data_IF_609702320636
#
_entry.id   IF_609702320636
#
_cell.length_a   1.000
_cell.length_b   1.000
_cell.length_c   1.000
_cell.angle_alpha   90.00
_cell.angle_beta   90.00
_cell.angle_gamma   90.00
#
_symmetry.space_group_name_H-M   'P 1'
#
loop_
_entity.id
_entity.type
_entity.pdbx_description
1 polymer ?
#
# COMPACT_ATOMS: atom_id res chain seq x y z
N UNK A 1 -5.26 5.92 -14.63
CA UNK A 1 -5.40 6.19 -13.31
C UNK A 1 -6.35 7.33 -13.01
N UNK A 2 -7.44 7.25 -12.35
CA UNK A 2 -8.18 8.48 -11.66
C UNK A 2 -7.42 9.02 -10.81
N UNK A 3 -6.95 10.76 -10.78
CA UNK A 3 -6.66 11.44 -9.64
C UNK A 3 -6.64 10.78 -8.65
N UNK A 4 -8.35 10.42 -7.92
CA UNK A 4 -8.26 10.44 -6.40
C UNK A 4 -7.49 9.11 -6.17
N UNK A 5 -7.55 8.21 -6.97
CA UNK A 5 -7.06 6.82 -6.74
C UNK A 5 -4.86 7.03 -6.80
N UNK A 6 -5.29 7.50 -7.44
CA UNK A 6 -3.55 8.02 -7.33
C UNK A 6 -3.25 9.02 -6.31
N UNK A 7 -3.60 9.78 -5.80
CA UNK A 7 -3.77 10.37 -4.31
C UNK A 7 -3.55 9.65 -3.39
N UNK A 8 -4.98 8.45 -3.19
CA UNK A 8 -4.92 7.32 -2.46
C UNK A 8 -4.03 6.87 -2.50
N UNK A 9 -3.54 6.15 -3.28
CA UNK A 9 -2.00 5.30 -3.46
C UNK A 9 -0.75 6.04 -3.20
N UNK A 10 -0.90 7.13 -2.94
CA UNK A 10 0.46 7.95 -2.77
C UNK A 10 0.72 8.37 -1.34
N UNK A 11 -0.72 8.62 -0.89
CA UNK A 11 -0.51 8.75 0.60
C UNK A 11 -0.59 7.42 1.39
N UNK A 12 -1.37 6.16 1.22
CA UNK A 12 -1.75 4.88 1.97
C UNK A 12 -0.99 3.64 1.71
N UNK A 13 -0.11 3.96 0.55
CA UNK A 13 0.45 2.44 -0.06
C UNK A 13 2.36 2.81 -0.04
N UNK A 14 2.35 3.57 -1.06
CA UNK A 14 3.92 4.26 -1.87
C UNK A 14 4.97 4.13 -1.00
N UNK A 15 4.85 4.90 0.65
CA UNK A 15 5.63 4.65 1.48
C UNK A 15 6.82 3.12 1.92
N UNK A 16 5.23 2.19 2.26
CA UNK A 16 6.40 1.04 1.94
C UNK A 16 6.25 0.10 0.78
N UNK A 17 5.01 0.80 0.37
CA UNK A 17 4.91 -0.72 -1.88
C UNK A 17 5.60 0.09 -2.77
N UNK A 18 6.20 0.96 -2.46
CA UNK A 18 7.39 1.71 -3.66
C UNK A 18 8.82 1.75 -3.36
N UNK A 19 9.94 2.00 -3.88
CA UNK A 19 11.00 2.08 -3.69
C UNK A 19 11.65 3.48 -3.45
N UNK A 20 10.51 4.38 -3.33
CA UNK A 20 11.23 5.35 -2.84
C UNK A 20 9.98 5.46 -1.10
N UNK A 21 10.80 5.66 -0.49
CA UNK A 21 10.26 5.37 0.84
C UNK A 21 10.55 6.35 1.74
N UNK A 22 9.84 7.47 2.46
CA UNK A 22 10.04 8.67 2.49
C UNK A 22 10.32 8.13 4.81
N UNK A 23 11.76 7.90 5.03
CA UNK A 23 12.05 7.56 5.99
C UNK A 23 11.56 8.55 7.35
N UNK A 24 10.72 8.17 8.18
CA UNK A 24 11.17 9.43 9.10
C UNK A 24 12.28 9.40 9.97
N UNK A 25 12.17 10.23 10.59
CA UNK A 25 13.15 10.74 11.96
C UNK A 25 13.86 9.61 12.95
N UNK A 26 13.00 8.64 13.53
CA UNK A 26 12.82 7.53 14.29
C UNK A 26 13.77 6.51 13.99
N UNK A 27 13.54 6.52 12.53
CA UNK A 27 14.08 5.09 11.84
C UNK A 27 15.64 4.72 12.59
N UNK A 28 16.20 5.75 13.63
CA UNK A 28 17.47 5.94 13.63
C UNK A 28 17.88 5.21 15.28
N UNK A 29 16.42 5.18 15.80
CA UNK A 29 16.39 4.54 16.88
C UNK A 29 15.83 3.07 17.07
N UNK A 30 16.62 2.40 17.15
CA UNK A 30 16.58 0.98 17.70
C UNK A 30 15.63 0.59 19.04
N UNK A 31 15.06 -0.54 19.13
CA UNK A 31 14.42 -1.70 17.97
C UNK A 31 13.47 -1.40 16.64
N UNK A 32 12.84 0.31 16.72
CA UNK A 32 11.69 0.95 16.30
C UNK A 32 12.64 0.46 14.52
N UNK A 33 13.49 1.11 14.53
CA UNK A 33 14.12 1.61 13.31
C UNK A 33 14.34 -0.09 12.47
N UNK A 34 14.58 -1.09 13.00
CA UNK A 34 14.50 -2.53 12.58
C UNK A 34 13.48 -2.87 12.38
N UNK A 35 12.29 -2.76 13.05
CA UNK A 35 10.70 -3.32 13.01
C UNK A 35 10.15 -2.73 11.44
N UNK A 36 10.21 -1.47 11.61
CA UNK A 36 9.46 -0.82 10.73
C UNK A 36 10.07 -0.69 9.33
N UNK A 37 11.64 -1.19 9.14
CA UNK A 37 12.54 -1.56 7.79
C UNK A 37 12.18 -3.07 7.38
N UNK A 38 12.07 -4.24 8.13
CA UNK A 38 11.12 -5.46 8.23
C UNK A 38 9.90 -5.22 7.68
N UNK A 39 8.77 -4.76 7.94
CA UNK A 39 7.50 -4.19 7.56
C UNK A 39 7.81 -3.70 6.00
N UNK A 40 9.01 -2.63 5.79
CA UNK A 40 8.83 -2.21 4.47
C UNK A 40 9.27 -3.64 3.75
N UNK A 41 10.36 -3.93 3.83
CA UNK A 41 10.90 -4.76 3.24
C UNK A 41 9.84 -6.59 2.70
N UNK A 42 9.05 -6.54 4.04
CA UNK A 42 8.37 -7.22 3.62
C UNK A 42 7.02 -7.30 2.81
N UNK A 43 6.03 -5.54 3.21
CA UNK A 43 5.44 -4.96 2.09
C UNK A 43 5.95 -5.28 0.71
N UNK A 44 6.97 -5.00 0.03
CA UNK A 44 7.56 -4.70 -1.37
C UNK A 44 7.45 -6.17 -1.74
N UNK A 45 7.69 -6.72 -1.15
CA UNK A 45 7.74 -8.31 -1.27
C UNK A 45 6.40 -8.89 -1.99
N UNK A 46 5.92 -8.43 -0.87
CA UNK A 46 4.56 -8.51 -1.24
C UNK A 46 3.38 -7.83 -2.34
N UNK A 47 4.44 -6.87 -2.57
CA UNK A 47 3.39 -6.01 -3.66
C UNK A 47 4.41 -4.19 -3.48
N UNK A 48 5.01 -4.50 -4.76
CA UNK A 48 5.91 -3.52 -5.66
C UNK A 48 5.39 -2.33 -6.65
N UNK A 49 5.15 -1.23 -6.14
CA UNK A 49 4.58 -0.58 -7.03
C UNK A 49 5.29 0.28 -8.64
N UNK A 50 6.59 -0.15 -7.73
CA UNK A 50 7.60 0.54 -9.12
C UNK A 50 7.85 -0.83 -9.95
N UNK A 51 7.95 -2.11 -9.64
CA UNK A 51 7.91 -3.37 -10.10
C UNK A 51 6.49 -4.02 -11.44
N UNK A 52 5.42 -3.26 -10.66
CA UNK A 52 4.24 -3.52 -11.01
C UNK A 52 3.94 -3.72 -12.32
N UNK A 53 4.58 -2.81 -13.35
CA UNK A 53 4.38 -2.71 -14.68
C UNK A 53 5.49 -4.38 -15.38
N UNK A 54 6.06 -4.50 -14.98
CA UNK A 54 7.44 -5.37 -15.34
C UNK A 54 6.42 -7.15 -15.10
N UNK A 55 5.33 -6.93 -14.31
CA UNK A 55 4.86 -8.13 -13.49
C UNK A 55 4.11 -8.85 -14.81
N UNK A 56 3.90 -10.29 -14.85
CA UNK A 56 2.97 -10.90 -15.70
C UNK A 56 1.51 -10.87 -15.67
N UNK A 57 0.70 -10.73 -16.43
CA UNK A 57 -0.94 -10.47 -16.12
C UNK A 57 -1.73 -11.30 -15.09
N UNK A 58 -0.89 -12.28 -14.93
CA UNK A 58 -1.61 -13.27 -13.65
C UNK A 58 -0.99 -12.57 -12.33
N UNK A 59 0.02 -12.30 -12.47
CA UNK A 59 1.13 -11.81 -11.17
C UNK A 59 -0.22 -10.45 -10.86
N UNK A 60 -0.18 -9.24 -11.63
CA UNK A 60 -0.90 -8.75 -11.64
C UNK A 60 -2.07 -8.26 -10.91
N UNK A 61 -3.27 -8.95 -11.66
CA UNK A 61 -4.63 -9.85 -11.25
C UNK A 61 -4.30 -10.56 -9.87
N UNK A 62 -3.66 -10.77 -9.69
CA UNK A 62 -3.18 -12.09 -8.08
C UNK A 62 -2.97 -10.97 -7.20
N UNK A 63 -2.11 -9.76 -7.22
CA UNK A 63 -1.36 -8.75 -6.31
C UNK A 63 -3.01 -7.54 -6.22
N UNK A 64 -3.44 -7.23 -7.22
CA UNK A 64 -4.05 -6.89 -6.56
C UNK A 64 -6.00 -7.32 -6.58
N UNK A 65 -6.49 -8.11 -6.82
CA UNK A 65 -7.49 -9.29 -5.91
C UNK A 65 -6.34 -9.20 -4.42
N UNK A 66 -5.63 -9.33 -3.85
CA UNK A 66 -4.76 -9.34 -2.65
C UNK A 66 -5.07 -8.05 -1.93
N UNK A 67 -4.74 -7.01 -3.09
CA UNK A 67 -4.42 -5.82 -2.27
C UNK A 67 -6.13 -5.22 -1.80
N UNK A 68 -6.91 -5.62 -2.21
CA UNK A 68 -8.63 -5.40 -2.23
C UNK A 68 -8.95 -6.17 -1.12
N UNK A 69 -8.38 -7.78 -1.09
CA UNK A 69 -8.59 -8.28 0.21
C UNK A 69 -8.47 -7.71 1.56
N UNK A 70 -7.28 -7.06 1.50
CA UNK A 70 -6.25 -6.33 2.76
C UNK A 70 -7.32 -4.82 2.82
N UNK A 71 -7.57 -4.17 2.34
CA UNK A 71 -8.32 -3.50 2.58
C UNK A 71 -9.60 -3.18 2.38
N UNK A 72 -10.78 -4.30 2.30
CA UNK A 72 -11.64 -4.72 2.32
C UNK A 72 -11.70 -5.29 4.16
N UNK A 73 -11.15 -5.83 4.98
CA UNK A 73 -10.71 -6.47 5.87
C UNK A 73 -9.90 -5.42 6.79
N UNK A 74 -9.94 -4.15 6.58
CA UNK A 74 -9.09 -3.22 7.51
C UNK A 74 -7.69 -3.31 7.80
N UNK A 75 -6.90 -4.67 6.77
CA UNK A 75 -5.86 -5.13 7.36
C UNK A 75 -4.49 -3.88 6.92
N UNK A 76 -4.79 -2.82 5.74
CA UNK A 76 -3.86 -2.19 5.19
C UNK A 76 -4.88 -0.92 5.36
N UNK A 77 -4.04 -0.20 5.69
CA UNK A 77 -2.27 0.15 6.35
C UNK A 77 -2.73 -0.28 7.45
N UNK A 78 -1.44 -0.43 7.92
CA UNK A 78 -1.59 -1.33 9.56
C UNK A 78 -2.01 -0.40 9.82
N UNK A 79 -2.66 -0.83 11.09
CA UNK A 79 -3.54 -0.12 12.59
C UNK A 79 -1.72 0.16 13.02
N UNK A 80 -0.55 -0.31 13.44
CA UNK A 80 0.27 0.66 14.47
C UNK A 80 0.84 1.70 13.40
N UNK A 81 0.62 1.72 11.93
CA UNK A 81 1.55 2.76 11.20
C UNK A 81 -0.15 3.54 11.62
N UNK A 82 -1.02 3.38 10.76
CA UNK A 82 -1.75 4.28 11.32
C UNK A 82 -1.83 5.53 12.22
N UNK A 83 -1.52 4.88 14.07
CA UNK A 83 -1.25 5.69 14.73
C UNK A 83 -0.29 6.79 14.64
N UNK A 84 0.65 6.53 14.07
CA UNK A 84 1.72 7.72 13.80
C UNK A 84 1.54 8.30 12.67
N UNK A 85 0.88 8.13 11.64
CA UNK A 85 0.36 8.49 10.26
C UNK A 85 -0.80 8.38 10.04
N UNK A 86 -1.70 9.10 10.44
CA UNK A 86 -3.55 9.69 10.83
C UNK A 86 -3.65 9.89 8.67
N UNK A 87 -2.37 10.39 8.26
CA UNK A 87 -2.83 10.74 6.96
C UNK A 87 -2.92 10.00 5.90
N UNK A 88 -2.44 8.75 6.38
CA UNK A 88 -2.10 7.19 5.46
C UNK A 88 -3.56 6.61 5.51
N UNK A 89 -4.43 7.13 6.73
CA UNK A 89 -5.53 6.22 7.10
C UNK A 89 -6.59 6.16 5.81
N UNK A 90 -7.12 5.13 5.49
CA UNK A 90 -7.87 5.62 4.21
C UNK A 90 -9.29 5.94 5.14
N UNK A 91 -10.00 6.70 4.53
CA UNK A 91 -12.06 6.94 4.99
C UNK A 91 -12.71 5.89 3.93
N UNK A 92 -13.82 5.49 4.78
CA UNK A 92 -14.77 5.02 3.60
C UNK A 92 -14.69 5.00 2.43
N UNK A 93 -14.75 6.26 1.99
CA UNK A 93 -15.04 6.77 0.52
C UNK A 93 -13.83 6.15 -0.06
N UNK A 94 -12.84 6.32 0.45
CA UNK A 94 -11.25 6.48 -0.18
C UNK A 94 -11.20 4.86 -0.23
N UNK A 95 -11.77 3.84 0.80
CA UNK A 95 -11.86 2.39 0.37
C UNK A 95 -12.54 2.14 -0.58
N UNK A 96 -13.85 2.82 -0.99
CA UNK A 96 -14.64 2.68 -2.38
C UNK A 96 -14.29 2.55 -2.93
N UNK A 97 -13.49 3.68 -3.75
CA UNK A 97 -13.17 4.44 -4.69
C UNK A 97 -12.07 3.27 -5.20
N UNK A 98 -11.19 2.61 -3.69
CA UNK A 98 -9.63 2.16 -4.66
C UNK A 98 -10.19 0.65 -4.87
N UNK A 99 -11.11 0.33 -4.28
CA UNK A 99 -12.01 -1.08 -4.49
C UNK A 99 -12.61 -0.98 -5.63
N UNK A 100 -13.85 -0.07 -5.95
CA UNK A 100 -14.41 0.23 -7.67
C UNK A 100 -12.87 -0.46 -8.47
N UNK A 101 -12.04 1.12 -8.60
CA UNK A 101 -10.94 0.54 -9.30
C UNK A 101 -10.31 -0.03 -9.69
N UNK A 102 -9.70 -0.95 -8.65
CA UNK A 102 -9.18 -2.38 -8.59
C UNK A 102 -10.14 -3.44 -9.32
N UNK A 103 -11.75 -3.17 -9.26
CA UNK A 103 -12.38 -4.39 -9.88
C UNK A 103 -12.25 -3.70 -11.47
N UNK A 104 -12.58 -2.76 -11.38
CA UNK A 104 -12.21 -2.01 -13.18
C UNK A 104 -11.19 -1.95 -14.14
N UNK A 105 -9.99 -2.32 -13.15
CA UNK A 105 -9.04 -3.03 -14.21
C UNK A 105 -8.51 -4.33 -13.63
N UNK A 106 -8.85 -5.13 -12.83
CA UNK A 106 -8.83 -6.72 -12.74
C UNK A 106 -9.57 -7.74 -13.65
N UNK A 107 -10.43 -7.19 -14.31
CA UNK A 107 -11.41 -7.96 -14.95
C UNK A 107 -10.98 -7.79 -16.24
N UNK A 108 -9.99 -6.55 -16.59
CA UNK A 108 -9.55 -7.03 -18.24
C UNK A 108 -8.20 -7.46 -18.24
#
# INVERSE_FOLDING_TARGET
MPNEVRTILKNSCYDCHSNTTRYPWYVKIQPVGWFMAGHIKHGKEELNFNEFGAYSAKRRRNKLKRMKEQVEEDKMPLKSYTLMHADAKLSEHQKSTLIKWIDSVAVK
#
